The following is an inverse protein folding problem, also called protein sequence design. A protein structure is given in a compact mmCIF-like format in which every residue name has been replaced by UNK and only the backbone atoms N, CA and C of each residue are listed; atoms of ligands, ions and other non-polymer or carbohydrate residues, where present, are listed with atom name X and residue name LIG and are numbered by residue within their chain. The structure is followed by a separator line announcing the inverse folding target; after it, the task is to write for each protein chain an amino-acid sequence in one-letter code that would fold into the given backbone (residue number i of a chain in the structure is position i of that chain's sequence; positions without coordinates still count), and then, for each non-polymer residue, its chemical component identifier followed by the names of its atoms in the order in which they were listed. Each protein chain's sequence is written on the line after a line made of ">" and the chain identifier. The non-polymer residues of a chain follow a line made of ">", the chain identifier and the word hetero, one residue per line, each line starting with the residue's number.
data_IF_223715639451
#
_entry.id   IF_223715639451
#
_cell.length_a   1.000
_cell.length_b   1.000
_cell.length_c   1.000
_cell.angle_alpha   90.00
_cell.angle_beta   90.00
_cell.angle_gamma   90.00
#
_symmetry.space_group_name_H-M   'P 1'
#
loop_
_entity.id
_entity.type
_entity.pdbx_description
1 polymer ?
#
# COMPACT_ATOMS: atom_id res chain seq x y z
N UNK A 1 -22.22 14.12 9.96
CA UNK A 1 -22.86 13.09 9.41
C UNK A 1 -21.98 11.82 9.84
N UNK A 2 -22.46 11.30 10.88
CA UNK A 2 -21.46 9.80 11.80
C UNK A 2 -21.55 8.84 10.72
N UNK A 3 -20.31 8.44 9.93
CA UNK A 3 -19.71 7.18 9.42
C UNK A 3 -19.62 5.90 10.37
N UNK A 4 -21.44 5.08 10.98
CA UNK A 4 -20.94 4.08 11.16
C UNK A 4 -20.49 3.07 10.65
N UNK A 5 -19.17 2.89 11.44
CA UNK A 5 -18.09 1.94 11.55
C UNK A 5 -18.76 0.76 12.70
N UNK A 6 -20.07 -0.21 11.79
CA UNK A 6 -20.61 -1.37 12.67
C UNK A 6 -18.82 -1.86 13.41
N UNK A 7 -18.96 -2.57 14.80
CA UNK A 7 -18.07 -3.49 15.01
C UNK A 7 -17.98 -4.62 14.43
N UNK A 8 -17.24 -5.15 13.51
CA UNK A 8 -17.50 -6.94 12.99
C UNK A 8 -18.19 -7.62 14.40
N UNK A 9 -18.92 -8.12 14.48
CA UNK A 9 -19.34 -8.58 15.12
C UNK A 9 -18.80 -10.51 15.12
N UNK A 10 -18.17 -10.85 16.69
CA UNK A 10 -17.40 -11.97 16.23
C UNK A 10 -18.79 -13.25 16.27
N UNK A 11 -19.36 -13.85 15.61
CA UNK A 11 -20.33 -14.86 15.47
C UNK A 11 -19.31 -16.11 16.36
N UNK A 12 -19.81 -16.68 17.75
CA UNK A 12 -19.21 -17.20 18.59
C UNK A 12 -20.23 -18.75 18.02
N UNK A 13 -19.80 -19.97 17.02
CA UNK A 13 -19.66 -21.20 16.81
C UNK A 13 -19.13 -21.86 17.61
N UNK A 14 -19.86 -22.35 18.40
CA UNK A 14 -19.00 -23.47 19.28
C UNK A 14 -18.88 -24.62 17.77
N UNK A 15 -17.48 -25.21 18.15
CA UNK A 15 -16.65 -26.53 16.97
C UNK A 15 -17.99 -27.81 17.62
N UNK A 16 -17.92 -28.48 16.80
CA UNK A 16 -18.66 -29.89 17.42
C UNK A 16 -17.25 -30.57 18.01
N UNK A 17 -18.08 -31.31 19.15
CA UNK A 17 -16.65 -32.25 19.60
C UNK A 17 -16.15 -33.48 19.22
N UNK A 18 -14.92 -33.88 19.03
CA UNK A 18 -13.65 -33.65 18.50
C UNK A 18 -14.33 -36.09 18.78
N UNK A 19 -13.61 -36.41 17.41
CA UNK A 19 -13.90 -38.18 17.90
C UNK A 19 -12.39 -38.83 18.21
N UNK A 20 -12.37 -39.24 18.87
CA UNK A 20 -11.23 -40.23 19.76
C UNK A 20 -10.21 -40.01 19.10
N UNK A 21 -8.78 -39.77 19.84
CA UNK A 21 -7.53 -39.95 19.26
C UNK A 21 -7.12 -41.71 19.70
N UNK A 22 -6.53 -42.23 18.80
CA UNK A 22 -5.84 -43.82 18.25
C UNK A 22 -4.44 -43.52 19.13
N UNK A 23 -4.22 -43.88 20.24
CA UNK A 23 -2.55 -44.06 21.11
C UNK A 23 -1.77 -44.13 19.74
N UNK A 24 -1.72 -44.51 18.73
CA UNK A 24 -0.97 -45.11 17.52
C UNK A 24 -0.73 -44.18 16.71
N UNK A 25 -1.31 -43.54 16.55
CA UNK A 25 -0.91 -42.37 15.41
C UNK A 25 0.19 -41.31 15.06
N UNK A 26 1.29 -41.91 14.55
CA UNK A 26 2.36 -41.35 14.80
C UNK A 26 2.18 -39.96 13.72
N UNK A 27 1.04 -39.38 13.39
CA UNK A 27 0.92 -38.28 12.11
C UNK A 27 -0.19 -37.62 12.93
N UNK A 28 -0.21 -36.91 14.26
CA UNK A 28 -1.62 -36.52 14.72
C UNK A 28 -1.89 -35.08 14.10
N UNK A 29 -2.77 -34.65 13.68
CA UNK A 29 -3.21 -33.36 13.23
C UNK A 29 -3.05 -32.39 14.49
N UNK A 30 -2.34 -31.54 13.98
CA UNK A 30 -1.71 -30.35 15.23
C UNK A 30 -2.96 -29.40 15.07
N UNK A 31 -3.03 -29.15 17.02
CA UNK A 31 -4.65 -28.52 16.94
C UNK A 31 -3.70 -27.00 16.85
N UNK A 32 -4.32 -26.34 16.02
CA UNK A 32 -4.28 -24.97 15.38
C UNK A 32 -5.03 -24.20 16.30
N UNK A 33 -6.09 -24.84 17.07
CA UNK A 33 -6.69 -23.67 17.67
C UNK A 33 -6.27 -23.72 19.35
N UNK A 34 -5.26 -24.66 20.34
CA UNK A 34 -5.73 -24.59 21.35
C UNK A 34 -4.04 -24.74 21.38
N UNK A 35 -3.00 -25.18 20.64
CA UNK A 35 -1.63 -24.91 20.66
C UNK A 35 -0.94 -23.90 20.67
N UNK A 36 0.06 -23.70 21.27
CA UNK A 36 1.20 -22.99 21.53
C UNK A 36 1.68 -23.19 19.83
N UNK A 37 1.71 -21.57 19.38
CA UNK A 37 2.37 -21.75 18.01
C UNK A 37 3.89 -22.52 17.85
N UNK A 38 4.01 -23.60 17.16
CA UNK A 38 5.13 -23.98 17.38
C UNK A 38 5.88 -23.82 16.03
N UNK A 39 5.34 -23.32 14.86
CA UNK A 39 5.49 -22.82 13.92
C UNK A 39 5.70 -21.59 13.01
N UNK A 40 6.28 -21.11 13.92
CA UNK A 40 7.05 -19.36 13.47
C UNK A 40 6.20 -18.30 14.83
N UNK A 41 7.15 -17.09 14.05
CA UNK A 41 6.63 -15.85 15.06
C UNK A 41 4.93 -15.77 15.05
N UNK A 42 4.71 -15.85 15.85
CA UNK A 42 3.23 -15.29 15.90
C UNK A 42 3.13 -13.70 16.11
N UNK A 43 2.74 -12.96 15.02
CA UNK A 43 2.12 -11.54 14.79
C UNK A 43 1.49 -11.31 16.40
N UNK A 44 2.28 -10.06 17.07
CA UNK A 44 1.79 -9.81 18.24
C UNK A 44 1.17 -8.62 17.76
N UNK A 45 1.46 -7.76 16.97
CA UNK A 45 1.11 -6.96 16.50
C UNK A 45 0.12 -6.89 15.02
N UNK A 46 -0.76 -5.80 14.70
CA UNK A 46 -1.03 -5.47 13.67
C UNK A 46 -0.82 -4.43 12.99
N UNK A 47 -0.05 -4.29 11.97
CA UNK A 47 0.35 -3.21 11.13
C UNK A 47 -0.94 -2.10 10.91
N UNK A 48 -0.96 -1.06 11.08
CA UNK A 48 -1.88 0.03 10.60
C UNK A 48 -0.57 0.85 9.83
N UNK A 49 -2.00 0.70 8.21
CA UNK A 49 -1.45 1.59 7.16
C UNK A 49 -1.78 2.77 7.68
N UNK A 50 -0.64 3.53 7.20
CA UNK A 50 -0.67 5.06 7.37
C UNK A 50 -0.41 5.64 5.18
N UNK A 51 -0.83 6.78 4.94
CA UNK A 51 -0.93 7.38 4.46
C UNK A 51 -0.04 8.37 4.47
N UNK A 52 1.24 8.39 3.76
CA UNK A 52 2.22 9.54 3.44
C UNK A 52 2.28 9.72 2.50
N UNK A 53 2.68 11.66 2.01
CA UNK A 53 2.89 11.99 1.16
C UNK A 53 3.50 11.84 0.60
N UNK A 54 3.35 11.07 -0.89
CA UNK A 54 4.53 10.79 -1.34
C UNK A 54 5.88 11.68 -1.67
N UNK A 55 7.31 11.21 -1.57
CA UNK A 55 8.10 12.20 -1.05
C UNK A 55 8.50 13.04 -2.47
N UNK A 56 8.12 12.38 -3.59
CA UNK A 56 7.95 13.54 -5.12
C UNK A 56 7.18 14.28 -5.26
N UNK A 57 5.73 13.93 -4.74
CA UNK A 57 4.73 15.45 -4.52
C UNK A 57 5.23 16.22 -3.31
N UNK A 58 5.89 15.82 -2.38
CA UNK A 58 6.39 16.50 -1.26
C UNK A 58 7.46 17.29 -1.93
N UNK A 59 8.26 16.78 -2.79
CA UNK A 59 9.46 18.01 -3.45
C UNK A 59 9.15 18.54 -4.44
N UNK A 60 8.04 18.59 -4.94
CA UNK A 60 7.76 19.82 -5.94
C UNK A 60 7.21 20.53 -5.48
N UNK A 61 8.29 21.74 -5.77
CA UNK A 61 7.34 23.36 -5.10
C UNK A 61 6.21 23.61 -6.19
N UNK A 62 5.88 23.21 -7.32
CA UNK A 62 4.83 23.34 -7.75
C UNK A 62 3.57 22.73 -7.21
N UNK A 63 3.66 21.85 -6.11
CA UNK A 63 2.56 20.70 -5.16
C UNK A 63 1.95 20.05 -6.31
N UNK A 64 2.22 19.81 -7.37
CA UNK A 64 2.02 19.22 -8.70
C UNK A 64 1.27 17.61 -8.13
N UNK A 65 0.47 16.99 -8.21
CA UNK A 65 -0.13 15.60 -7.82
C UNK A 65 0.50 14.43 -8.56
N UNK A 66 1.86 14.24 -8.73
CA UNK A 66 2.84 13.53 -9.67
C UNK A 66 2.62 11.53 -10.00
N UNK A 67 2.26 11.70 -8.65
CA UNK A 67 1.65 9.86 -8.37
C UNK A 67 0.65 9.76 -8.85
N UNK A 68 -0.70 10.86 -9.25
CA UNK A 68 -1.64 10.54 -9.61
C UNK A 68 -1.64 11.05 -11.21
N UNK A 69 -1.10 11.79 -12.04
CA UNK A 69 -1.33 11.68 -13.00
C UNK A 69 -0.02 10.48 -13.79
N UNK A 70 0.75 10.23 -13.06
CA UNK A 70 2.28 9.00 -13.45
C UNK A 70 1.15 8.03 -13.18
N UNK A 71 0.32 7.55 -12.42
CA UNK A 71 -0.75 6.24 -12.15
C UNK A 71 -1.38 5.92 -13.91
N UNK A 72 -2.04 7.59 -14.40
CA UNK A 72 -2.31 7.49 -16.00
C UNK A 72 -1.90 7.09 -16.57
N UNK A 73 -0.60 7.59 -16.81
CA UNK A 73 0.23 7.28 -17.80
C UNK A 73 0.55 6.09 -18.05
N UNK A 74 1.02 4.76 -16.66
CA UNK A 74 1.34 3.48 -16.67
C UNK A 74 0.23 2.27 -17.19
N UNK A 75 -1.25 3.48 -17.35
CA UNK A 75 -2.32 2.84 -17.71
C UNK A 75 -3.09 3.47 -19.24
N UNK A 76 -1.93 3.82 -19.94
CA UNK A 76 -2.60 3.88 -21.21
C UNK A 76 -2.77 5.83 -21.43
N UNK A 77 -3.47 6.15 -20.11
CA UNK A 77 -4.82 6.89 -20.28
C UNK A 77 -4.13 8.62 -20.47
N UNK A 78 -3.56 8.68 -21.26
CA UNK A 78 -2.54 9.99 -21.62
C UNK A 78 -3.57 11.35 -21.70
N UNK A 79 -4.39 11.49 -21.89
CA UNK A 79 -5.57 12.37 -21.49
C UNK A 79 -6.08 13.30 -20.22
N UNK A 80 -6.16 12.12 -19.49
CA UNK A 80 -6.84 11.80 -17.85
C UNK A 80 -5.12 12.81 -17.42
N UNK A 81 -4.23 11.73 -17.17
CA UNK A 81 -3.11 12.01 -16.87
C UNK A 81 -2.92 13.79 -17.35
N UNK A 82 -2.51 14.20 -18.50
CA UNK A 82 -2.90 15.60 -18.96
C UNK A 82 -3.87 16.67 -18.34
N UNK A 83 -5.05 15.94 -17.67
CA UNK A 83 -6.16 16.94 -17.28
C UNK A 83 -5.31 16.94 -15.79
N UNK A 84 -4.81 15.94 -15.17
CA UNK A 84 -4.39 16.20 -13.92
C UNK A 84 -3.27 17.17 -14.09
N UNK A 85 -2.00 16.59 -14.99
CA UNK A 85 -1.01 17.63 -14.76
C UNK A 85 -1.79 19.10 -14.61
N UNK A 86 -2.50 19.46 -15.64
CA UNK A 86 -3.00 20.53 -16.21
C UNK A 86 -3.36 21.17 -14.66
N UNK A 87 -4.57 20.41 -13.92
CA UNK A 87 -4.77 21.53 -12.93
C UNK A 87 -4.16 22.15 -11.88
N UNK A 88 -3.17 21.28 -11.87
CA UNK A 88 -1.92 21.84 -11.10
C UNK A 88 -1.19 22.61 -11.34
N UNK A 89 -0.78 22.53 -12.36
CA UNK A 89 0.86 23.38 -13.47
C UNK A 89 -0.36 24.03 -15.13
N UNK A 90 -0.64 24.98 -15.42
CA UNK A 90 -1.19 25.70 -16.57
C UNK A 90 0.46 25.73 -18.05
N UNK A 91 1.14 25.09 -17.41
CA UNK A 91 2.21 25.00 -18.64
C UNK A 91 3.38 23.92 -18.61
N UNK A 92 2.54 22.76 -18.44
CA UNK A 92 3.65 21.19 -17.84
C UNK A 92 4.66 21.02 -19.16
N UNK A 93 4.52 21.24 -20.54
CA UNK A 93 5.72 21.33 -21.76
C UNK A 93 6.62 22.03 -21.32
N UNK A 94 6.40 23.02 -20.46
CA UNK A 94 7.73 24.49 -20.43
C UNK A 94 8.16 24.31 -19.13
N UNK A 95 7.95 23.66 -18.28
CA UNK A 95 7.79 23.36 -16.74
C UNK A 95 8.88 22.50 -17.06
N UNK A 96 8.62 20.75 -17.51
CA UNK A 96 9.35 19.69 -17.49
C UNK A 96 10.41 19.91 -17.79
N UNK A 97 10.76 21.24 -18.74
CA UNK A 97 12.31 21.34 -19.54
C UNK A 97 13.11 22.02 -18.96
N UNK A 98 12.37 23.03 -18.41
CA UNK A 98 13.20 24.42 -17.93
C UNK A 98 13.40 24.17 -15.71
N UNK A 99 12.43 22.67 -15.36
CA UNK A 99 12.57 22.75 -14.24
C UNK A 99 13.81 21.96 -13.41
N UNK A 100 14.50 22.60 -12.23
CA UNK A 100 15.66 21.71 -11.72
C UNK A 100 15.54 20.26 -11.30
N UNK A 101 13.99 19.99 -11.62
CA UNK A 101 13.79 18.42 -11.17
C UNK A 101 14.19 18.03 -9.40
N UNK A 102 13.84 18.84 -8.52
CA UNK A 102 13.83 18.40 -7.14
C UNK A 102 12.92 17.37 -6.56
N UNK A 103 11.92 16.52 -7.66
CA UNK A 103 11.38 15.95 -6.90
C UNK A 103 11.94 14.10 -7.25
N UNK A 104 12.95 14.34 -8.13
CA UNK A 104 14.04 13.99 -8.35
C UNK A 104 14.58 12.99 -7.52
N UNK A 105 15.41 14.48 -7.23
CA UNK A 105 16.72 13.95 -5.74
C UNK A 105 15.74 13.05 -4.81
N UNK A 106 14.58 13.15 -4.53
CA UNK A 106 13.89 12.72 -3.24
C UNK A 106 13.17 11.57 -4.01
N UNK A 107 13.06 11.16 -4.52
CA UNK A 107 12.74 9.62 -5.09
C UNK A 107 12.99 8.40 -4.53
N UNK A 108 12.39 8.24 -4.17
CA UNK A 108 12.39 6.48 -3.26
C UNK A 108 13.27 5.58 -3.89
N UNK A 109 13.24 5.79 -5.26
CA UNK A 109 13.95 4.84 -6.48
C UNK A 109 14.93 5.17 -6.52
N UNK A 110 15.72 6.05 -6.29
CA UNK A 110 16.65 6.35 -6.32
C UNK A 110 17.45 5.54 -5.21
N UNK A 111 17.35 4.86 -3.77
CA UNK A 111 18.28 4.29 -3.22
C UNK A 111 18.02 2.83 -3.73
N UNK A 112 17.39 2.47 -4.91
CA UNK A 112 17.27 1.23 -5.44
C UNK A 112 18.24 0.92 -6.95
N UNK A 113 17.75 1.83 -7.59
CA UNK A 113 18.48 1.79 -9.06
C UNK A 113 18.53 3.37 -9.69
N UNK A 114 17.54 3.96 -10.12
CA UNK A 114 17.69 5.25 -10.44
C UNK A 114 16.36 5.70 -9.90
N UNK A 115 16.33 7.10 -10.38
CA UNK A 115 14.91 8.56 -9.86
C UNK A 115 14.47 7.87 -11.13
N UNK A 116 12.79 7.92 -10.98
CA UNK A 116 12.20 8.17 -12.50
C UNK A 116 12.56 9.11 -12.73
N UNK A 117 12.70 9.54 -13.97
CA UNK A 117 12.27 10.34 -14.68
C UNK A 117 11.01 11.21 -14.93
N UNK A 118 11.06 12.58 -14.72
CA UNK A 118 9.64 13.51 -14.36
C UNK A 118 10.32 14.42 -14.78
N UNK A 119 9.68 14.30 -16.25
CA UNK A 119 10.23 15.85 -17.11
C UNK A 119 8.81 16.32 -17.75
#
# INVERSE_FOLDING_TARGET
>A
MASRSRPFQRAERRPPPRPGRSATDITPLTDLEHGRSRTGPVRRERPVYVDLLPPCNAGCPAGENIQGWMAHVKVGEHEQAWRVLTADNPFPAIHGRVCYHPCESVCNRAELDSAVSIH
#
